data_IF_254902706968
#
_entry.id   IF_254902706968
#
_cell.length_a   1.000
_cell.length_b   1.000
_cell.length_c   1.000
_cell.angle_alpha   90.00
_cell.angle_beta   90.00
_cell.angle_gamma   90.00
#
_symmetry.space_group_name_H-M   'P 1'
#
loop_
_entity.id
_entity.type
_entity.pdbx_description
1 polymer ?
#
# COMPACT_ATOMS: atom_id res chain seq x y z
N UNK A 1 18.91 -31.77 0.21
CA UNK A 1 19.55 -29.93 0.83
C UNK A 1 18.91 -29.71 2.47
N UNK A 2 17.79 -30.36 2.84
CA UNK A 2 17.42 -30.00 3.72
C UNK A 2 17.53 -31.08 5.04
N UNK A 3 17.99 -30.40 6.60
CA UNK A 3 18.52 -31.23 7.42
C UNK A 3 17.14 -31.22 8.18
N UNK A 4 17.36 -32.48 9.25
CA UNK A 4 16.40 -32.38 9.79
C UNK A 4 16.44 -31.37 11.11
N UNK A 5 15.55 -30.50 12.17
CA UNK A 5 16.01 -28.73 12.42
C UNK A 5 15.91 -28.12 11.75
N UNK A 6 15.85 -27.69 9.92
CA UNK A 6 16.32 -26.50 9.88
C UNK A 6 14.92 -26.19 9.54
N UNK A 7 14.59 -24.96 9.18
CA UNK A 7 13.38 -23.88 9.06
C UNK A 7 13.40 -23.10 7.62
N UNK A 8 12.66 -22.72 6.89
CA UNK A 8 12.84 -22.25 5.72
C UNK A 8 11.41 -21.42 6.03
N UNK A 9 12.33 -19.80 5.46
CA UNK A 9 11.56 -18.77 4.90
C UNK A 9 11.58 -18.05 4.13
N UNK A 10 10.25 -17.99 3.94
CA UNK A 10 9.86 -18.10 1.86
C UNK A 10 8.89 -16.46 2.15
N UNK A 11 9.17 -15.80 1.77
CA UNK A 11 8.49 -14.29 1.27
C UNK A 11 8.18 -14.05 -0.03
N UNK A 12 6.70 -13.80 -0.12
CA UNK A 12 6.27 -13.48 -1.21
C UNK A 12 4.78 -12.56 -0.91
N UNK A 13 4.55 -11.87 -2.46
CA UNK A 13 3.17 -10.55 -2.55
C UNK A 13 2.21 -11.29 -2.78
N UNK A 14 2.56 -12.72 -2.91
CA UNK A 14 1.10 -13.68 -4.01
C UNK A 14 0.78 -14.88 -2.58
N UNK A 15 -0.21 -15.41 -2.06
CA UNK A 15 -0.13 -16.02 -0.98
C UNK A 15 -0.65 -17.58 -1.68
N UNK A 16 -0.90 -17.31 -2.70
CA UNK A 16 -1.59 -18.96 -3.49
C UNK A 16 -0.28 -19.26 -4.24
N UNK A 17 1.08 -18.74 -4.05
CA UNK A 17 2.50 -19.26 -4.31
C UNK A 17 2.44 -20.56 -3.02
N UNK A 18 1.93 -20.13 -1.81
CA UNK A 18 2.93 -20.92 -0.57
C UNK A 18 1.46 -21.99 -0.14
N UNK A 19 0.21 -21.84 -0.76
CA UNK A 19 -1.03 -21.91 -0.14
C UNK A 19 -0.31 -23.67 0.43
N UNK A 20 0.18 -24.20 -0.65
CA UNK A 20 0.52 -25.86 -0.48
C UNK A 20 1.66 -26.14 0.00
N UNK A 21 2.36 -25.41 0.42
CA UNK A 21 3.79 -25.46 0.72
C UNK A 21 4.57 -24.93 1.87
N UNK A 22 3.52 -23.93 2.58
CA UNK A 22 3.92 -23.73 4.00
C UNK A 22 3.22 -24.23 5.24
N UNK A 23 3.91 -24.79 6.26
CA UNK A 23 3.36 -25.28 7.60
C UNK A 23 2.63 -24.05 7.91
N UNK A 24 2.73 -23.18 8.15
CA UNK A 24 2.36 -21.59 8.73
C UNK A 24 2.95 -20.33 7.87
N UNK A 25 1.49 -19.50 7.29
CA UNK A 25 1.58 -18.32 7.46
C UNK A 25 1.29 -17.16 8.25
N UNK A 26 2.10 -16.25 7.57
CA UNK A 26 2.40 -14.57 8.06
C UNK A 26 2.03 -13.47 7.41
N UNK A 27 1.03 -13.19 7.51
CA UNK A 27 0.14 -11.78 6.75
C UNK A 27 1.83 -10.39 7.79
N UNK A 28 2.08 -9.83 6.55
CA UNK A 28 2.93 -8.72 7.59
C UNK A 28 1.80 -7.15 8.07
N UNK A 29 1.49 -7.03 8.76
CA UNK A 29 0.51 -5.63 8.81
C UNK A 29 1.16 -4.63 8.65
N UNK A 30 0.33 -3.98 7.94
CA UNK A 30 0.74 -2.60 8.05
C UNK A 30 1.32 -2.01 9.16
N UNK A 31 2.22 -0.46 9.21
CA UNK A 31 2.51 -0.10 10.24
C UNK A 31 1.49 0.90 10.50
N UNK A 32 1.44 0.63 12.13
CA UNK A 32 0.08 1.35 12.65
C UNK A 32 0.32 2.95 12.64
N UNK A 33 -0.49 3.79 13.09
CA UNK A 33 0.47 5.63 13.31
C UNK A 33 1.20 5.73 13.96
N UNK A 34 1.15 5.45 15.33
CA UNK A 34 2.74 5.43 15.67
C UNK A 34 3.81 4.78 15.00
N UNK A 35 4.14 3.76 14.53
CA UNK A 35 5.59 3.15 14.38
C UNK A 35 5.26 3.89 12.88
N UNK A 36 4.41 4.21 12.07
CA UNK A 36 4.46 4.52 10.88
C UNK A 36 4.85 5.94 11.12
N UNK A 37 4.69 6.81 12.01
CA UNK A 37 5.22 8.11 12.08
C UNK A 37 6.51 8.06 12.75
N UNK A 38 7.23 7.12 13.27
CA UNK A 38 8.86 6.74 13.74
C UNK A 38 9.88 6.25 12.67
N UNK A 39 8.56 5.77 11.76
CA UNK A 39 9.14 5.33 10.31
C UNK A 39 9.82 6.66 9.94
N UNK A 40 8.55 7.00 8.97
CA UNK A 40 8.78 8.85 8.66
C UNK A 40 10.04 9.49 8.94
N UNK A 41 9.61 9.58 10.62
CA UNK A 41 10.57 10.79 11.39
C UNK A 41 11.69 10.02 11.07
N UNK A 42 12.69 9.02 11.08
CA UNK A 42 14.01 8.77 11.15
C UNK A 42 14.61 8.74 9.44
N UNK A 43 13.40 9.37 8.36
CA UNK A 43 13.90 9.47 7.11
C UNK A 43 13.99 11.02 6.88
N UNK A 44 12.52 11.67 7.85
CA UNK A 44 12.45 13.38 7.27
C UNK A 44 13.31 13.85 8.27
N UNK A 45 13.94 13.26 9.44
CA UNK A 45 14.88 13.82 10.46
C UNK A 45 16.07 13.66 10.48
N UNK A 46 16.52 12.97 9.83
CA UNK A 46 18.16 12.07 10.00
C UNK A 46 18.65 13.62 10.08
N UNK A 47 19.38 13.49 11.21
CA UNK A 47 20.59 14.52 11.37
C UNK A 47 20.22 15.94 11.88
N UNK A 48 19.09 15.88 12.42
CA UNK A 48 17.82 17.43 12.68
C UNK A 48 17.18 17.26 13.86
N UNK A 49 17.78 17.37 15.24
CA UNK A 49 16.97 16.60 16.48
C UNK A 49 16.18 17.72 16.55
N UNK A 50 16.11 19.39 16.47
CA UNK A 50 15.32 20.15 16.61
C UNK A 50 14.47 20.39 16.12
N UNK A 51 13.51 19.70 14.96
CA UNK A 51 12.15 19.94 14.31
C UNK A 51 11.62 19.37 14.93
N UNK A 52 11.53 17.87 16.27
CA UNK A 52 10.47 17.69 16.95
C UNK A 52 9.71 18.55 17.81
N UNK A 53 10.01 19.90 17.65
CA UNK A 53 9.59 21.00 18.74
C UNK A 53 8.59 21.82 18.24
N UNK A 54 8.64 21.59 16.78
CA UNK A 54 7.81 22.51 15.99
C UNK A 54 6.48 21.98 16.07
N UNK A 55 5.42 22.61 16.39
CA UNK A 55 4.39 22.04 16.47
C UNK A 55 3.46 21.56 15.05
N UNK A 56 3.65 22.91 14.02
CA UNK A 56 3.67 23.02 12.38
C UNK A 56 3.96 21.80 11.66
N UNK A 57 5.51 21.34 12.44
CA UNK A 57 6.24 20.00 11.10
C UNK A 57 5.67 19.08 11.76
N UNK A 58 5.32 19.07 13.40
CA UNK A 58 4.54 17.71 13.56
C UNK A 58 3.01 16.84 13.08
N UNK A 59 2.35 18.04 12.59
CA UNK A 59 1.23 18.25 12.12
C UNK A 59 1.45 17.79 10.89
N UNK A 60 2.23 18.39 10.03
CA UNK A 60 2.41 17.55 8.60
C UNK A 60 3.02 16.38 8.79
N UNK A 61 3.69 16.17 9.72
CA UNK A 61 4.32 14.74 9.37
C UNK A 61 3.13 13.58 9.53
N UNK A 62 2.42 14.09 10.45
CA UNK A 62 1.23 13.29 10.41
C UNK A 62 0.45 12.95 9.30
N UNK A 63 0.11 14.14 8.35
CA UNK A 63 -0.45 13.97 7.26
C UNK A 63 0.35 13.55 6.39
N UNK A 64 1.16 13.41 6.04
CA UNK A 64 2.30 12.32 5.63
C UNK A 64 1.85 10.87 5.62
N UNK A 65 2.35 11.02 7.05
CA UNK A 65 2.13 9.34 7.56
C UNK A 65 0.41 8.49 7.68
N UNK A 66 -0.56 9.95 7.25
CA UNK A 66 -1.73 9.29 6.72
C UNK A 66 -1.70 9.22 5.42
N UNK A 67 -1.36 10.08 4.67
CA UNK A 67 -1.52 9.68 2.66
C UNK A 67 -0.47 8.70 2.70
N UNK A 68 0.35 7.79 3.52
CA UNK A 68 1.23 6.94 3.20
C UNK A 68 0.71 5.81 4.05
N UNK A 69 -0.31 5.58 4.62
CA UNK A 69 -0.95 4.56 5.27
C UNK A 69 -0.44 3.41 5.53
N UNK A 70 0.31 3.49 6.28
CA UNK A 70 1.26 2.49 6.96
C UNK A 70 1.99 1.69 6.11
N UNK A 71 2.31 2.04 4.37
CA UNK A 71 3.08 1.33 3.88
C UNK A 71 4.34 1.76 3.64
N UNK A 72 5.30 1.43 4.57
CA UNK A 72 6.86 1.53 4.56
C UNK A 72 7.86 2.02 3.65
N UNK A 73 7.53 1.70 2.55
CA UNK A 73 8.37 2.32 1.37
C UNK A 73 8.05 3.89 0.71
N UNK A 74 6.49 3.65 1.27
CA UNK A 74 6.14 4.96 0.86
C UNK A 74 6.74 6.00 1.75
N UNK A 75 6.20 6.19 3.40
CA UNK A 75 7.03 6.45 4.33
C UNK A 75 8.12 7.16 4.38
N UNK A 76 9.26 5.89 4.11
CA UNK A 76 10.42 6.09 3.69
C UNK A 76 10.72 7.19 2.36
N UNK A 77 10.16 7.08 1.31
CA UNK A 77 10.58 7.73 0.47
C UNK A 77 9.53 9.29 0.83
N UNK A 78 9.04 9.54 1.55
CA UNK A 78 8.42 10.99 1.81
C UNK A 78 9.33 11.31 2.55
N UNK A 79 9.73 10.86 4.17
CA UNK A 79 10.91 11.88 4.47
C UNK A 79 11.58 11.73 4.05
N UNK A 80 12.43 10.90 3.29
CA UNK A 80 13.51 11.25 2.77
C UNK A 80 13.51 12.58 1.48
N UNK A 81 12.71 12.95 1.12
CA UNK A 81 12.39 13.87 -0.13
C UNK A 81 11.97 15.36 1.02
N UNK A 82 11.71 14.91 2.56
CA UNK A 82 11.26 16.12 2.93
C UNK A 82 12.99 16.27 3.64
N UNK A 83 13.79 15.55 4.21
CA UNK A 83 14.57 15.65 4.98
C UNK A 83 15.53 17.08 4.33
N UNK A 84 15.67 18.18 5.27
CA UNK A 84 16.69 19.26 5.49
C UNK A 84 15.87 20.07 4.47
N UNK A 85 14.08 19.86 4.31
CA UNK A 85 13.23 21.11 3.91
C UNK A 85 12.49 22.36 4.43
N UNK A 86 11.98 23.40 4.19
CA UNK A 86 11.64 24.33 4.93
C UNK A 86 9.72 23.52 4.81
N UNK A 87 9.25 24.43 5.70
CA UNK A 87 7.70 24.15 6.02
C UNK A 87 6.80 24.61 4.68
N UNK A 88 7.22 25.42 4.25
CA UNK A 88 6.96 25.97 3.03
C UNK A 88 6.74 24.61 1.60
N UNK A 89 7.65 24.06 1.56
CA UNK A 89 7.72 22.91 0.77
C UNK A 89 7.05 22.10 1.46
N UNK A 90 7.44 21.06 2.69
CA UNK A 90 6.37 20.67 3.30
C UNK A 90 4.91 20.39 3.00
N UNK A 91 4.42 21.41 2.94
CA UNK A 91 2.99 22.28 2.47
C UNK A 91 3.03 21.92 1.25
N UNK A 92 3.88 22.66 0.12
CA UNK A 92 3.36 22.22 -1.38
C UNK A 92 3.73 20.90 -1.24
N UNK A 93 4.58 19.96 -0.86
CA UNK A 93 4.62 18.79 -1.33
C UNK A 93 2.89 17.85 -1.16
N UNK A 94 2.21 18.32 0.11
CA UNK A 94 1.54 17.58 0.59
C UNK A 94 0.63 18.18 -0.52
N UNK A 95 -0.27 19.21 -0.82
CA UNK A 95 -0.55 19.87 -1.69
C UNK A 95 -0.69 18.86 -3.39
N UNK A 96 0.64 18.88 -3.33
CA UNK A 96 0.92 18.44 -4.77
C UNK A 96 0.68 16.54 -4.27
N UNK A 97 0.19 15.90 -3.10
CA UNK A 97 0.34 14.61 -3.07
C UNK A 97 -1.50 14.80 -3.23
N UNK A 98 -2.14 15.63 -2.62
CA UNK A 98 -3.41 15.23 -2.58
C UNK A 98 -4.21 15.59 -4.32
N UNK A 99 -3.59 15.88 -5.11
CA UNK A 99 -4.20 15.75 -6.67
C UNK A 99 -3.38 14.87 -7.62
N UNK A 100 -1.44 14.45 -7.04
CA UNK A 100 -1.22 13.38 -7.76
C UNK A 100 -0.51 12.60 -6.89
N UNK A 101 -0.44 11.43 -7.20
CA UNK A 101 1.23 10.30 -6.27
C UNK A 101 2.24 10.60 -7.37
N UNK A 102 3.03 11.20 -6.51
CA UNK A 102 4.79 11.26 -6.59
C UNK A 102 5.10 10.02 -7.95
N UNK A 103 6.27 10.33 -8.54
CA UNK A 103 6.48 9.10 -9.55
C UNK A 103 7.27 8.23 -8.83
N UNK A 104 8.02 8.57 -7.75
CA UNK A 104 8.48 7.31 -6.81
C UNK A 104 7.38 6.50 -6.11
N UNK A 105 6.19 7.04 -5.98
CA UNK A 105 5.20 6.13 -4.81
C UNK A 105 4.16 5.50 -6.10
N UNK A 106 4.10 6.24 -7.24
CA UNK A 106 4.03 5.29 -8.47
C UNK A 106 4.31 4.05 -9.08
N UNK A 107 6.13 4.22 -8.77
CA UNK A 107 6.79 3.03 -9.54
C UNK A 107 6.65 2.06 -8.18
N UNK A 108 6.89 2.40 -6.35
CA UNK A 108 6.30 1.02 -5.99
C UNK A 108 5.11 0.15 -6.50
N UNK A 109 4.24 1.49 -6.94
CA UNK A 109 2.77 0.18 -6.60
C UNK A 109 2.71 -0.29 -8.24
N UNK A 110 3.39 -0.10 -8.78
CA UNK A 110 3.50 -0.42 -10.90
C UNK A 110 4.22 -1.29 -10.65
N UNK A 111 5.08 -1.86 -9.63
CA UNK A 111 5.70 -3.35 -10.05
C UNK A 111 4.98 -4.58 -8.82
N UNK A 112 4.16 -4.16 -8.31
CA UNK A 112 3.23 -5.08 -8.27
C UNK A 112 2.01 -5.18 -8.92
N UNK A 113 1.74 -4.25 -9.33
CA UNK A 113 0.50 -3.74 -11.13
C UNK A 113 0.99 -4.99 -12.12
N UNK A 114 2.25 -4.80 -12.36
CA UNK A 114 2.79 -5.34 -13.50
C UNK A 114 3.23 -6.85 -13.42
N UNK A 115 2.87 -7.51 -12.10
CA UNK A 115 2.80 -8.81 -11.95
C UNK A 115 1.49 -9.51 -12.32
N UNK A 116 0.47 -8.46 -12.35
CA UNK A 116 -0.96 -9.02 -12.85
C UNK A 116 -0.90 -9.07 -14.32
N UNK A 117 -2.24 -10.31 -14.55
CA UNK A 117 -2.73 -11.04 -16.15
C UNK A 117 -2.91 -9.32 -16.34
N UNK A 118 -3.99 -9.32 -17.99
CA UNK A 118 -4.57 -8.20 -18.42
C UNK A 118 -5.81 -8.33 -17.86
N UNK A 119 -6.40 -9.38 -17.98
CA UNK A 119 -7.72 -9.73 -17.19
C UNK A 119 -7.38 -9.40 -15.41
N UNK A 120 -6.57 -9.75 -14.85
CA UNK A 120 -6.96 -8.77 -13.42
C UNK A 120 -6.34 -7.30 -14.06
N UNK A 121 -5.48 -6.77 -14.46
CA UNK A 121 -5.21 -5.36 -14.23
C UNK A 121 -6.68 -4.87 -14.76
N UNK A 122 -7.59 -5.36 -15.82
CA UNK A 122 -8.97 -4.76 -16.17
C UNK A 122 -9.72 -4.96 -14.99
N UNK A 123 -9.65 -5.65 -14.19
CA UNK A 123 -10.96 -5.93 -12.92
C UNK A 123 -10.47 -4.89 -12.08
N UNK A 124 -9.58 -4.94 -11.77
CA UNK A 124 -8.61 -3.93 -10.77
C UNK A 124 -8.94 -2.50 -11.14
N UNK A 125 -9.12 -2.54 -12.15
CA UNK A 125 -9.49 -0.63 -12.75
C UNK A 125 -10.92 -0.60 -12.80
N UNK A 126 -11.87 -1.96 -12.90
CA UNK A 126 -12.88 -2.04 -12.73
C UNK A 126 -13.15 -1.52 -10.86
N UNK A 127 -12.79 -2.57 -10.13
CA UNK A 127 -12.87 -2.02 -8.57
C UNK A 127 -12.72 -0.86 -8.29
N UNK A 128 -11.57 -0.33 -9.53
CA UNK A 128 -10.95 1.31 -8.86
C UNK A 128 -11.60 2.17 -9.17
N UNK A 129 -12.84 1.92 -9.59
CA UNK A 129 -14.06 3.00 -10.02
C UNK A 129 -15.11 2.96 -8.61
N UNK A 130 -15.18 2.10 -7.88
CA UNK A 130 -16.10 2.20 -6.58
C UNK A 130 -15.08 2.68 -5.72
N UNK A 131 -14.09 2.40 -5.11
CA UNK A 131 -12.73 2.47 -3.96
C UNK A 131 -13.46 0.88 -2.75
N UNK A 132 -14.85 1.15 -2.35
CA UNK A 132 -15.10 0.68 -1.57
C UNK A 132 -16.90 0.22 -1.72
N UNK A 133 -16.81 -1.11 -2.76
CA UNK A 133 -18.26 -1.82 -2.95
C UNK A 133 -18.91 -3.25 -2.70
N UNK A 134 -19.88 -3.59 -2.41
CA UNK A 134 -20.48 -5.02 -1.57
C UNK A 134 -20.09 -6.09 -2.90
N UNK A 135 -19.20 -7.17 -2.59
CA UNK A 135 -18.97 -7.98 -2.68
C UNK A 135 -19.64 -8.57 -3.78
N UNK A 136 -20.93 -8.89 -3.57
CA UNK A 136 -22.33 -9.33 -4.51
C UNK A 136 -22.22 -8.55 -5.84
N UNK A 137 -22.03 -7.17 -6.11
CA UNK A 137 -22.36 -6.09 -7.07
C UNK A 137 -20.86 -6.12 -7.64
N UNK A 138 -19.42 -6.27 -7.03
CA UNK A 138 -18.99 -6.47 -7.66
C UNK A 138 -18.50 -7.48 -8.78
N UNK A 139 -18.99 -8.77 -8.27
CA UNK A 139 -19.44 -9.86 -8.39
C UNK A 139 -20.08 -10.13 -9.82
N UNK A 140 -21.22 -9.20 -9.39
CA UNK A 140 -22.37 -9.14 -10.95
C UNK A 140 -21.88 -8.24 -12.00
N UNK A 141 -20.73 -7.34 -11.80
CA UNK A 141 -20.41 -6.72 -12.71
C UNK A 141 -18.95 -7.63 -13.44
N UNK A 142 -18.79 -8.90 -12.90
CA UNK A 142 -17.75 -9.60 -13.17
C UNK A 142 -18.58 -10.94 -14.30
N UNK A 143 -17.74 -11.78 -14.28
CA UNK A 143 -18.24 -13.04 -15.37
C UNK A 143 -18.74 -13.81 -13.97
N UNK A 144 -20.13 -13.68 -13.67
CA UNK A 144 -20.73 -14.53 -12.83
C UNK A 144 -20.09 -16.10 -12.40
N UNK A 145 -19.86 -16.78 -13.06
CA UNK A 145 -18.72 -17.84 -13.11
C UNK A 145 -17.27 -17.95 -12.59
N UNK A 146 -16.76 -16.80 -12.76
CA UNK A 146 -15.42 -16.81 -12.36
C UNK A 146 -15.19 -15.78 -11.24
N UNK A 147 -15.94 -14.74 -10.75
CA UNK A 147 -16.10 -13.93 -10.11
C UNK A 147 -15.25 -14.36 -8.91
N UNK A 148 -15.84 -15.40 -7.79
CA UNK A 148 -15.06 -15.36 -6.74
C UNK A 148 -13.82 -16.12 -6.57
N UNK A 149 -13.30 -16.40 -8.49
CA UNK A 149 -11.90 -16.73 -8.13
C UNK A 149 -11.46 -15.89 -8.77
N UNK A 150 -11.91 -14.21 -9.68
CA UNK A 150 -10.78 -13.64 -9.74
C UNK A 150 -10.79 -12.36 -8.24
N UNK A 151 -11.82 -12.11 -7.43
CA UNK A 151 -11.64 -11.63 -6.70
C UNK A 151 -10.52 -11.85 -5.37
N UNK A 152 -10.86 -13.25 -5.25
CA UNK A 152 -9.96 -14.44 -5.02
C UNK A 152 -8.47 -14.14 -5.09
N UNK A 153 -8.17 -13.80 -6.53
CA UNK A 153 -6.40 -13.96 -6.76
C UNK A 153 -6.17 -12.37 -7.24
N UNK A 154 -7.37 -11.03 -6.93
CA UNK A 154 -6.26 -10.20 -6.52
C UNK A 154 -6.08 -9.70 -4.89
N UNK A 155 -7.01 -10.33 -4.18
CA UNK A 155 -6.94 -10.47 -2.90
C UNK A 155 -5.66 -11.11 -2.44
N UNK A 156 -5.30 -12.89 -2.89
CA UNK A 156 -4.11 -12.87 -2.56
C UNK A 156 -2.46 -12.24 -3.02
N UNK A 157 -2.93 -11.26 -3.80
CA UNK A 157 -1.57 -10.47 -4.82
C UNK A 157 -1.76 -9.03 -3.82
N UNK A 158 -2.64 -9.00 -2.71
CA UNK A 158 -3.17 -7.91 -1.56
C UNK A 158 -2.94 -6.64 -2.43
N UNK A 159 -3.84 -6.44 -3.62
CA UNK A 159 -4.61 -5.78 -4.75
C UNK A 159 -5.98 -5.03 -3.94
N UNK A 160 -6.59 -5.81 -3.28
CA UNK A 160 -7.81 -5.50 -2.80
C UNK A 160 -7.92 -6.26 -1.31
N UNK A 161 -8.80 -5.98 -0.32
CA UNK A 161 -9.14 -6.23 0.78
C UNK A 161 -10.46 -6.81 0.27
N UNK A 162 -11.12 -7.63 1.09
CA UNK A 162 -12.44 -8.11 1.53
C UNK A 162 -12.64 -8.07 2.95
N UNK A 163 -13.77 -6.98 3.42
CA UNK A 163 -14.22 -7.14 4.65
C UNK A 163 -15.42 -6.65 5.19
N UNK A 164 -16.15 -7.35 5.61
CA UNK A 164 -17.70 -7.34 5.91
C UNK A 164 -18.36 -7.52 4.95
N UNK A 165 -17.97 -8.06 3.73
CA UNK A 165 -18.77 -8.36 2.68
C UNK A 165 -18.76 -7.33 1.79
N UNK A 166 -17.68 -6.36 1.97
CA UNK A 166 -17.12 -4.82 0.70
C UNK A 166 -16.11 -5.73 0.37
N UNK A 167 -15.64 -5.11 -1.01
CA UNK A 167 -14.31 -5.25 -1.69
C UNK A 167 -14.21 -3.89 -1.53
N UNK A 168 -12.87 -3.66 -0.91
CA UNK A 168 -12.20 -2.38 -0.55
C UNK A 168 -10.53 -2.31 -0.76
N UNK A 169 -10.56 -1.30 -1.95
CA UNK A 169 -9.05 -0.72 -2.76
C UNK A 169 -8.09 -0.04 -1.26
N UNK A 170 -7.24 -0.40 -0.83
CA UNK A 170 -5.96 0.70 -0.42
C UNK A 170 -5.90 2.09 -0.62
N UNK A 171 -6.19 2.99 -0.26
CA UNK A 171 -5.89 4.32 -0.96
C UNK A 171 -5.20 4.72 -1.43
N UNK A 172 -3.73 4.17 -1.43
CA UNK A 172 -2.70 4.14 -2.09
C UNK A 172 -3.12 3.57 -3.69
N UNK A 173 -3.18 2.22 -3.76
CA UNK A 173 -3.86 1.61 -4.87
C UNK A 173 -4.77 2.02 -5.61
N UNK A 174 -5.78 2.94 -4.90
CA UNK A 174 -6.89 3.64 -5.77
C UNK A 174 -6.61 4.96 -6.10
N UNK A 175 -5.61 5.72 -5.63
CA UNK A 175 -5.00 7.14 -6.35
C UNK A 175 -4.22 6.63 -7.60
N UNK A 176 -3.25 5.40 -7.25
CA UNK A 176 -2.73 4.98 -8.29
C UNK A 176 -3.41 4.52 -9.59
N UNK A 177 -4.48 3.48 -9.19
CA UNK A 177 -5.24 3.48 -10.38
C UNK A 177 -6.11 4.47 -11.37
N UNK A 178 -6.26 5.51 -10.56
CA UNK A 178 -7.01 6.60 -10.93
C UNK A 178 -6.17 7.55 -11.78
N UNK A 179 -4.98 6.99 -11.75
CA UNK A 179 -4.18 8.13 -12.24
C UNK A 179 -2.95 7.03 -13.56
N UNK A 180 -3.50 5.80 -13.86
CA UNK A 180 -3.62 5.13 -14.94
C UNK A 180 -4.63 5.16 -16.71
#
# INVERSE_FOLDING_TARGET
WIRQGSRIVIATSDKSLIQDVADYTYVVPQLNHKDGLGHFARYAFDHHSNIHNNEVIMKLSKEFVHYGRGHPLVLKLLGADLNGKDEDHWKTKLATLAENSSQSIRDVLQVSYDELSQEHKDIFLDIACFRSEDESYIASLLDSSEAASEIKALMNKFMINVSEDRVEMHDLLYTFAREL
#
